data_IF_148717137059
#
_entry.id   IF_148717137059
#
_cell.length_a   1.000
_cell.length_b   1.000
_cell.length_c   1.000
_cell.angle_alpha   90.00
_cell.angle_beta   90.00
_cell.angle_gamma   90.00
#
_symmetry.space_group_name_H-M   'P 1'
#
loop_
_entity.id
_entity.type
_entity.pdbx_description
1 polymer ?
#
# COMPACT_ATOMS: atom_id res chain seq x y z
N UNK A 1 -22.05 -15.58 -4.28
CA UNK A 1 -20.93 -14.70 -3.42
C UNK A 1 -19.49 -14.19 -3.76
N UNK A 2 -19.46 -12.91 -4.22
CA UNK A 2 -18.57 -12.45 -4.69
C UNK A 2 -18.34 -11.61 -3.64
N UNK A 3 -17.38 -11.58 -2.61
CA UNK A 3 -16.79 -10.56 -1.44
C UNK A 3 -15.93 -9.76 -2.35
N UNK A 4 -15.98 -8.79 -3.06
CA UNK A 4 -15.23 -7.70 -3.96
C UNK A 4 -15.19 -6.61 -2.63
N UNK A 5 -14.06 -6.88 -1.74
CA UNK A 5 -13.50 -5.80 -0.79
C UNK A 5 -13.00 -4.64 -0.90
N UNK A 6 -13.78 -3.76 0.07
CA UNK A 6 -13.65 -2.49 0.30
C UNK A 6 -12.43 -1.40 -0.46
N UNK A 7 -13.39 -1.06 -1.62
CA UNK A 7 -12.66 0.10 -2.47
C UNK A 7 -12.78 1.55 -1.15
N UNK A 8 -11.94 2.15 -0.32
CA UNK A 8 -12.12 3.33 0.13
C UNK A 8 -10.75 3.70 0.40
N UNK A 9 -10.49 5.01 -0.30
CA UNK A 9 -9.41 6.28 -0.12
C UNK A 9 -8.68 6.97 -1.05
N UNK A 10 -9.80 7.86 -1.50
CA UNK A 10 -9.42 9.51 -1.79
C UNK A 10 -10.57 10.01 -1.39
N UNK A 11 -10.30 10.54 -0.15
CA UNK A 11 -10.89 11.74 0.50
C UNK A 11 -10.37 12.12 1.94
N UNK A 12 -9.65 13.59 1.55
CA UNK A 12 -8.15 13.88 2.59
C UNK A 12 -8.39 13.60 3.88
N UNK A 13 -6.40 13.90 4.06
CA UNK A 13 -6.20 13.63 5.45
C UNK A 13 -4.70 14.25 5.19
N UNK A 14 -4.02 15.14 5.60
CA UNK A 14 -2.91 15.71 5.65
C UNK A 14 -1.66 14.85 6.76
N UNK A 15 -1.68 13.51 5.56
CA UNK A 15 -0.76 13.09 6.89
C UNK A 15 0.05 11.76 5.26
N UNK A 16 1.02 12.26 4.43
CA UNK A 16 1.73 11.65 3.40
C UNK A 16 1.61 9.87 3.77
N UNK A 17 0.80 8.84 3.40
CA UNK A 17 0.79 7.38 3.47
C UNK A 17 1.21 7.12 2.51
N UNK A 18 2.09 5.93 2.16
CA UNK A 18 2.83 5.46 1.30
C UNK A 18 1.78 3.77 0.95
N UNK A 19 1.60 3.77 -0.28
CA UNK A 19 0.78 2.48 -0.37
C UNK A 19 1.86 1.45 -0.90
N UNK A 20 1.94 0.09 -0.13
CA UNK A 20 2.83 -0.64 -1.02
C UNK A 20 2.01 -2.28 -0.61
N UNK A 21 2.01 -2.77 -2.24
CA UNK A 21 1.75 -4.64 -2.23
C UNK A 21 2.67 -5.19 -1.56
N UNK A 22 2.14 -5.76 -0.28
CA UNK A 22 2.75 -6.81 0.32
C UNK A 22 3.46 -8.48 -0.81
N UNK A 23 4.54 -8.48 -0.75
CA UNK A 23 5.63 -9.80 -0.98
C UNK A 23 5.26 -10.88 -0.43
N UNK A 24 5.63 -10.34 0.42
CA UNK A 24 5.56 -11.70 2.14
C UNK A 24 4.14 -11.79 2.93
N UNK A 25 4.07 -13.08 3.67
CA UNK A 25 2.99 -12.73 4.86
C UNK A 25 3.70 -11.55 6.15
N UNK A 26 3.29 -10.66 6.49
CA UNK A 26 3.84 -9.94 7.39
C UNK A 26 2.79 -9.63 8.05
N UNK A 27 3.41 -10.00 9.81
CA UNK A 27 2.54 -10.37 11.11
C UNK A 27 2.22 -8.97 11.28
N UNK A 28 1.01 -8.84 11.73
CA UNK A 28 -0.24 -7.36 11.69
C UNK A 28 -0.34 -6.42 10.80
N UNK A 29 0.34 -6.85 9.33
CA UNK A 29 0.05 -6.01 8.29
C UNK A 29 -0.76 -6.52 7.31
N UNK A 30 -0.78 -7.67 6.71
CA UNK A 30 -1.54 -8.55 6.12
C UNK A 30 -1.15 -9.75 5.36
N UNK A 31 -1.60 -10.15 4.58
CA UNK A 31 -0.91 -11.90 3.56
C UNK A 31 -0.18 -11.38 2.42
N UNK A 32 0.60 -11.78 1.68
CA UNK A 32 1.14 -11.56 0.35
C UNK A 32 -0.13 -11.81 -0.52
N UNK A 33 0.51 -10.57 -1.39
CA UNK A 33 -0.38 -10.18 -2.34
C UNK A 33 -1.64 -8.91 -2.13
N UNK A 34 -1.61 -8.62 -0.77
CA UNK A 34 -2.46 -7.62 -0.50
C UNK A 34 -1.83 -5.80 -0.34
N UNK A 35 -2.50 -4.85 -0.97
CA UNK A 35 -1.93 -3.50 -1.24
C UNK A 35 -2.24 -3.12 0.61
N UNK A 36 -1.52 -2.60 1.41
CA UNK A 36 -1.70 -1.83 2.39
C UNK A 36 -1.36 -0.45 2.29
N UNK A 37 -1.80 0.73 3.11
CA UNK A 37 -1.66 1.80 3.65
C UNK A 37 -0.52 1.98 4.67
N UNK A 38 0.55 2.01 4.88
CA UNK A 38 1.62 2.73 5.90
C UNK A 38 1.77 4.00 5.57
N UNK A 39 3.11 4.24 6.60
CA UNK A 39 4.07 5.32 6.67
C UNK A 39 4.87 5.26 5.85
N UNK A 40 5.56 6.92 4.85
CA UNK A 40 6.32 6.37 3.73
C UNK A 40 8.01 5.97 4.59
N UNK A 41 8.09 6.20 5.77
CA UNK A 41 9.24 5.63 6.25
C UNK A 41 9.45 4.07 7.17
N UNK A 42 8.06 3.22 6.98
CA UNK A 42 7.68 1.99 7.18
C UNK A 42 8.15 1.46 5.77
N UNK A 43 7.35 1.86 5.05
CA UNK A 43 7.55 1.32 3.72
C UNK A 43 9.52 1.43 3.11
N UNK A 44 9.87 2.74 3.36
CA UNK A 44 11.18 3.03 2.99
C UNK A 44 12.56 2.19 3.81
N UNK A 45 12.28 2.22 4.95
CA UNK A 45 12.97 2.11 6.08
C UNK A 45 13.00 0.19 6.41
N UNK A 46 11.88 -0.34 6.11
CA UNK A 46 11.82 -1.45 6.76
C UNK A 46 10.99 -2.49 5.57
N UNK A 47 9.93 -1.96 4.73
CA UNK A 47 9.31 -3.57 4.64
C UNK A 47 10.59 -3.40 2.55
N UNK A 48 10.43 -2.00 1.67
CA UNK A 48 11.32 -2.12 0.59
C UNK A 48 12.62 -2.64 0.59
N UNK A 49 13.66 -2.27 1.58
CA UNK A 49 15.09 -2.93 1.82
C UNK A 49 14.76 -4.37 2.09
N UNK A 50 14.19 -4.66 2.91
CA UNK A 50 14.19 -6.53 3.49
C UNK A 50 13.33 -7.16 2.33
N UNK A 51 12.97 -6.59 1.21
CA UNK A 51 11.90 -7.22 0.38
C UNK A 51 10.72 -7.67 0.89
N UNK A 52 10.08 -7.52 1.63
CA UNK A 52 8.40 -7.48 2.75
C UNK A 52 7.56 -6.69 1.94
N UNK A 53 8.06 -5.80 1.03
CA UNK A 53 6.62 -5.29 0.20
C UNK A 53 7.28 -4.34 -1.17
N UNK A 54 6.52 -4.26 -2.03
CA UNK A 54 6.71 -3.44 -2.90
C UNK A 54 6.38 -2.10 -3.32
N UNK A 55 6.66 -1.11 -3.72
CA UNK A 55 6.06 0.32 -3.89
C UNK A 55 4.39 -0.24 -4.67
N UNK A 56 3.81 0.44 -4.42
CA UNK A 56 2.29 0.52 -5.27
C UNK A 56 2.52 1.92 -5.36
N UNK A 57 3.29 2.39 -6.66
CA UNK A 57 3.37 3.74 -7.05
C UNK A 57 1.90 3.44 -7.76
N UNK A 58 1.17 5.02 -7.64
CA UNK A 58 0.67 5.33 -8.60
C UNK A 58 0.77 6.43 -9.43
N UNK A 59 1.86 6.12 -10.15
CA UNK A 59 2.67 6.88 -11.53
C UNK A 59 1.99 7.82 -13.03
N UNK A 60 0.27 7.00 -12.55
CA UNK A 60 -0.77 7.88 -13.48
C UNK A 60 -2.33 8.36 -12.97
N UNK A 61 -1.90 8.40 -11.75
CA UNK A 61 -3.04 9.25 -11.06
C UNK A 61 -3.51 10.62 -11.82
N UNK A 62 -2.48 11.16 -12.68
CA UNK A 62 -2.80 12.42 -13.09
C UNK A 62 -2.51 12.48 -14.59
N UNK A 63 -3.06 11.50 -15.20
CA UNK A 63 -3.15 11.18 -16.53
C UNK A 63 -5.25 11.19 -17.06
N UNK A 64 -5.83 11.65 -16.04
CA UNK A 64 -7.48 11.82 -15.81
C UNK A 64 -7.94 12.87 -15.07
N UNK A 65 -7.60 13.71 -16.35
CA UNK A 65 -8.78 15.29 -16.78
C UNK A 65 -8.98 15.44 -17.61
#
# INVERSE_FOLDING_TARGET
MVHVTKKKGVAGSTNSTAEVLLVHDVEHLGKRGEIVRVKPGYARNYLLPHGLATVATDENKRMVE
#
